data_IF_239760039639
#
_entry.id   IF_239760039639
#
_cell.length_a   1.000
_cell.length_b   1.000
_cell.length_c   1.000
_cell.angle_alpha   90.00
_cell.angle_beta   90.00
_cell.angle_gamma   90.00
#
_symmetry.space_group_name_H-M   'P 1'
#
loop_
_entity.id
_entity.type
_entity.pdbx_description
1 polymer ?
#
# COMPACT_ATOMS: atom_id res chain seq x y z
N UNK A 1 -21.55 12.53 5.63
CA UNK A 1 -20.33 12.09 6.30
C UNK A 1 -19.11 12.80 4.87
N UNK A 2 -18.05 13.65 5.08
CA UNK A 2 -17.07 13.77 4.23
C UNK A 2 -16.28 12.29 4.11
N UNK A 3 -16.06 11.16 3.08
CA UNK A 3 -15.31 9.96 2.97
C UNK A 3 -13.89 11.16 2.60
N UNK A 4 -12.89 10.61 4.05
CA UNK A 4 -11.75 10.80 3.63
C UNK A 4 -11.06 9.83 3.05
N UNK A 5 -9.87 10.01 2.07
CA UNK A 5 -9.34 9.45 1.53
C UNK A 5 -8.56 8.35 2.09
N UNK A 6 -8.10 7.15 1.93
CA UNK A 6 -7.20 6.49 2.64
C UNK A 6 -5.74 6.64 1.93
N UNK A 7 -5.12 7.66 2.68
CA UNK A 7 -3.58 7.58 2.11
C UNK A 7 -2.37 6.36 2.45
N UNK A 8 -2.08 5.83 1.56
CA UNK A 8 -1.21 5.00 2.28
C UNK A 8 0.11 5.59 1.65
N UNK A 9 1.33 5.41 2.84
CA UNK A 9 1.92 5.92 2.67
C UNK A 9 3.86 5.20 2.37
N UNK A 10 4.32 4.52 1.31
CA UNK A 10 5.14 3.46 1.53
C UNK A 10 7.05 3.64 0.79
N UNK A 11 7.65 2.84 1.64
CA UNK A 11 9.09 3.80 1.60
C UNK A 11 9.77 2.73 0.31
N UNK A 12 9.02 1.74 -0.38
CA UNK A 12 9.41 0.66 -1.35
C UNK A 12 8.94 1.07 -2.34
N UNK A 13 9.34 1.55 -3.42
CA UNK A 13 8.63 1.52 -4.90
C UNK A 13 8.35 0.52 -6.03
N UNK A 14 8.74 -0.88 -5.23
CA UNK A 14 8.22 -2.37 -5.98
C UNK A 14 7.52 -2.31 -5.04
N UNK A 15 6.85 -2.46 -3.61
CA UNK A 15 5.33 -2.71 -3.05
C UNK A 15 4.51 -1.65 -3.82
N UNK A 16 4.83 -0.46 -3.76
CA UNK A 16 4.24 0.94 -4.61
C UNK A 16 3.29 -0.05 -6.30
N UNK A 17 4.50 -0.06 -6.93
CA UNK A 17 3.83 -1.17 -8.06
C UNK A 17 3.46 -2.00 -7.88
N UNK A 18 3.52 -2.72 -6.92
CA UNK A 18 3.01 -3.76 -6.86
C UNK A 18 1.44 -3.63 -6.49
N UNK A 19 0.95 -2.42 -5.17
CA UNK A 19 0.08 -2.14 -5.13
C UNK A 19 -0.94 -1.42 -6.54
N UNK A 20 -0.22 -0.90 -6.51
CA UNK A 20 -0.61 0.09 -8.20
C UNK A 20 -1.09 -1.22 -9.56
N UNK A 21 -0.19 -1.80 -9.51
CA UNK A 21 -0.24 -2.61 -11.30
C UNK A 21 0.11 -4.31 -10.63
N UNK A 22 -1.66 -4.44 -10.70
CA UNK A 22 -1.85 -6.30 -10.57
C UNK A 22 -1.21 -7.24 -11.25
N UNK A 23 -0.63 -6.52 -12.59
CA UNK A 23 0.47 -7.80 -13.10
C UNK A 23 2.39 -7.91 -12.53
N UNK A 24 2.03 -7.32 -11.63
CA UNK A 24 3.18 -7.30 -11.37
C UNK A 24 3.76 -7.95 -10.10
N UNK A 25 2.67 -8.24 -9.80
CA UNK A 25 2.43 -9.37 -8.53
C UNK A 25 3.13 -10.48 -8.59
N UNK A 26 4.20 -10.47 -8.09
CA UNK A 26 4.69 -12.10 -7.87
C UNK A 26 3.78 -13.13 -7.36
N UNK A 27 4.04 -14.51 -7.95
CA UNK A 27 3.46 -15.66 -7.74
C UNK A 27 3.33 -15.93 -6.21
N UNK A 28 3.97 -15.90 -5.68
CA UNK A 28 4.43 -15.97 -3.65
C UNK A 28 3.33 -15.07 -3.19
N UNK A 29 3.24 -14.05 -3.83
CA UNK A 29 2.52 -13.00 -3.23
C UNK A 29 1.06 -12.96 -3.70
N UNK A 30 0.61 -13.06 -4.50
CA UNK A 30 -0.80 -13.02 -4.92
C UNK A 30 -1.99 -13.41 -3.83
N UNK A 31 -1.60 -14.06 -3.25
CA UNK A 31 -3.12 -14.26 -2.51
C UNK A 31 -2.93 -12.68 -1.47
N UNK A 32 -1.69 -12.59 -0.70
CA UNK A 32 -1.77 -11.41 0.00
C UNK A 32 -2.29 -10.22 -0.83
N UNK A 33 -1.68 -9.94 -1.86
CA UNK A 33 -2.37 -8.69 -2.58
C UNK A 33 -3.94 -8.77 -2.98
N UNK A 34 -4.29 -9.88 -2.94
CA UNK A 34 -6.15 -10.14 -3.53
C UNK A 34 -6.43 -9.74 -2.22
N UNK A 35 -6.25 -10.12 -0.85
CA UNK A 35 -6.89 -9.47 0.06
C UNK A 35 -6.80 -8.22 0.21
N UNK A 36 -5.42 -7.80 0.24
CA UNK A 36 -5.57 -6.27 0.00
C UNK A 36 -5.93 -5.65 -0.61
N UNK A 37 -6.19 -5.77 -1.75
CA UNK A 37 -6.91 -5.19 -2.95
C UNK A 37 -8.55 -5.17 -2.84
N UNK A 38 -8.72 -6.73 -2.32
CA UNK A 38 -10.50 -6.67 -1.87
C UNK A 38 -11.25 -6.31 -0.86
N UNK A 39 -9.69 -5.62 0.30
CA UNK A 39 -9.97 -4.60 1.09
C UNK A 39 -10.37 -3.30 0.61
N UNK A 40 -9.74 -2.85 -0.08
CA UNK A 40 -8.75 -1.55 -0.74
C UNK A 40 -10.25 -1.03 -1.63
N UNK A 41 -10.84 -2.21 -2.10
CA UNK A 41 -12.52 -1.77 -3.22
C UNK A 41 -13.36 -1.56 -2.35
N UNK A 42 -13.17 -1.45 -0.71
CA UNK A 42 -14.26 -1.08 -0.10
C UNK A 42 -14.69 0.33 0.32
N UNK A 43 -13.10 0.60 0.20
CA UNK A 43 -12.57 1.84 0.38
C UNK A 43 -13.18 2.76 -0.57
N UNK A 44 -13.65 4.52 -0.54
CA UNK A 44 -14.41 5.20 -1.60
C UNK A 44 -13.25 6.22 -2.62
N UNK A 45 -11.73 5.94 -1.53
CA UNK A 45 -10.84 6.68 -2.39
C UNK A 45 -9.98 6.47 -1.75
N UNK A 46 -8.50 5.95 -2.08
CA UNK A 46 -7.28 5.50 -1.81
C UNK A 46 -6.11 5.65 -2.58
N UNK A 47 -5.19 6.29 -2.02
CA UNK A 47 -3.97 7.48 -2.65
C UNK A 47 -2.74 6.47 -2.12
N UNK A 48 -1.97 6.36 -3.11
CA UNK A 48 -0.63 5.25 -2.31
C UNK A 48 0.66 6.22 -3.00
N UNK A 49 1.35 6.77 -1.95
CA UNK A 49 2.22 7.57 -2.16
C UNK A 49 3.82 6.61 -1.59
N UNK A 50 4.51 7.13 -2.58
CA UNK A 50 5.92 6.58 -2.34
C UNK A 50 6.54 8.05 -1.32
N UNK A 51 7.01 7.70 -0.39
CA UNK A 51 7.76 8.26 0.62
C UNK A 51 9.13 7.57 0.84
N UNK A 52 9.99 9.21 0.79
CA UNK A 52 11.52 8.87 1.52
C UNK A 52 11.70 8.53 2.71
N UNK A 53 12.61 7.04 2.67
CA UNK A 53 12.65 6.29 4.03
C UNK A 53 13.17 6.94 5.34
N UNK A 54 13.20 8.23 5.24
CA UNK A 54 13.54 8.92 6.68
C UNK A 54 11.98 9.58 7.11
N UNK A 55 10.96 9.33 6.25
CA UNK A 55 9.56 10.34 6.63
C UNK A 55 8.78 8.95 7.37
N UNK A 56 8.85 7.74 7.22
CA UNK A 56 8.68 7.14 8.00
C UNK A 56 9.13 5.92 9.39
N UNK A 57 9.58 7.36 9.80
CA UNK A 57 10.64 6.65 10.74
C UNK A 57 10.04 5.82 11.87
N UNK A 58 8.46 6.01 12.28
CA UNK A 58 7.85 5.41 13.58
C UNK A 58 7.45 4.11 12.28
N UNK A 59 7.14 3.69 11.44
CA UNK A 59 6.59 2.32 11.11
C UNK A 59 8.00 1.73 10.86
N UNK A 60 9.22 2.32 10.72
CA UNK A 60 10.56 1.22 10.57
C UNK A 60 10.73 0.67 11.99
N UNK A 61 11.00 1.82 13.00
CA UNK A 61 10.50 1.36 14.35
C UNK A 61 9.45 0.38 14.76
N UNK A 62 8.69 0.25 14.58
CA UNK A 62 7.65 -1.16 14.85
C UNK A 62 7.72 -2.20 13.97
N UNK A 63 8.39 -2.13 12.77
CA UNK A 63 8.79 -3.40 11.89
C UNK A 63 10.11 -3.56 12.83
N UNK A 64 10.97 -3.29 13.73
CA UNK A 64 11.66 -3.99 14.03
C UNK A 64 11.75 -4.56 15.82
#
# INVERSE_FOLDING_TARGET
KEQVPLIIECNSSTVSDWLKYSCLWPWSFRNLFANIEGSLRQMAEVQIKVTNRGKNGMAKALAK
#
